data_IF_237330575470
#
_entry.id   IF_237330575470
#
_cell.length_a   1.000
_cell.length_b   1.000
_cell.length_c   1.000
_cell.angle_alpha   90.00
_cell.angle_beta   90.00
_cell.angle_gamma   90.00
#
_symmetry.space_group_name_H-M   'P 1'
#
loop_
_entity.id
_entity.type
_entity.pdbx_description
1 polymer ?
#
# COMPACT_ATOMS: atom_id res chain seq x y z
N UNK A 1 3.69 5.85 4.95
CA UNK A 1 2.86 6.61 5.81
C UNK A 1 2.34 5.20 7.01
N UNK A 2 2.32 5.52 7.88
CA UNK A 2 1.75 4.53 8.94
C UNK A 2 1.12 5.32 10.07
N UNK A 3 -0.24 5.03 10.18
CA UNK A 3 -0.70 5.55 11.50
C UNK A 3 -0.85 4.49 12.50
N UNK A 4 -0.49 4.66 13.96
CA UNK A 4 -0.34 3.28 14.85
C UNK A 4 -1.43 3.72 16.02
N UNK A 5 -2.23 3.08 16.78
CA UNK A 5 -2.99 3.26 18.02
C UNK A 5 -1.53 2.93 19.17
N UNK A 6 -1.66 3.77 20.26
CA UNK A 6 -0.68 3.12 21.40
C UNK A 6 -1.61 2.32 22.43
N UNK A 7 -1.51 1.35 22.52
CA UNK A 7 -2.34 0.06 23.05
C UNK A 7 -2.67 0.71 24.57
N UNK A 8 -1.48 0.99 25.59
CA UNK A 8 -2.39 1.81 26.78
C UNK A 8 -2.73 2.88 26.90
N UNK A 9 -1.96 4.07 26.25
CA UNK A 9 -2.06 5.74 25.85
C UNK A 9 -3.14 5.73 25.58
N UNK A 10 -4.21 4.93 23.85
CA UNK A 10 -5.12 5.17 23.57
C UNK A 10 -4.82 6.49 22.13
N UNK A 11 -3.26 6.93 22.20
CA UNK A 11 -3.34 7.68 21.52
C UNK A 11 -2.51 7.59 19.93
N UNK A 12 -3.19 8.03 18.67
CA UNK A 12 -2.73 7.54 17.08
C UNK A 12 -1.03 8.52 17.26
N UNK A 13 -0.27 7.90 16.48
CA UNK A 13 0.62 8.56 15.89
C UNK A 13 1.05 7.97 14.91
N UNK A 14 1.85 9.01 14.12
CA UNK A 14 1.79 9.19 12.62
C UNK A 14 3.38 8.88 12.52
N UNK A 15 3.75 7.05 11.98
CA UNK A 15 5.08 6.82 11.75
C UNK A 15 5.67 7.41 9.96
N UNK A 16 6.43 8.02 9.67
CA UNK A 16 6.74 8.02 8.56
C UNK A 16 8.09 6.31 8.13
N UNK A 17 8.53 6.05 7.21
CA UNK A 17 8.98 4.78 6.37
C UNK A 17 10.71 4.58 7.32
N UNK A 18 10.74 3.51 7.28
CA UNK A 18 11.67 2.77 8.44
C UNK A 18 12.14 3.28 10.03
N UNK A 19 10.95 4.09 10.82
CA UNK A 19 11.20 4.14 11.56
C UNK A 19 9.53 3.74 12.66
N UNK A 20 9.03 2.97 12.12
CA UNK A 20 7.95 2.36 13.07
C UNK A 20 8.38 1.39 13.78
N UNK A 21 8.23 1.65 14.84
CA UNK A 21 8.30 0.25 16.05
C UNK A 21 7.50 -1.27 15.61
N UNK A 22 7.94 -2.11 16.63
CA UNK A 22 7.18 -3.00 16.36
C UNK A 22 5.79 -2.86 16.76
N UNK A 23 4.45 -3.42 16.06
CA UNK A 23 3.42 -3.37 15.89
C UNK A 23 2.01 -4.28 15.56
N UNK A 24 1.33 -4.58 16.02
CA UNK A 24 0.38 -5.72 16.09
C UNK A 24 -0.32 -5.19 14.59
N UNK A 25 -0.88 -6.10 13.95
CA UNK A 25 -2.48 -5.38 13.61
C UNK A 25 -3.47 -6.52 12.69
N UNK A 26 -4.28 -5.23 13.04
CA UNK A 26 -5.85 -6.27 13.69
C UNK A 26 -6.57 -6.20 12.19
N UNK A 27 -7.11 -7.42 12.37
CA UNK A 27 -7.58 -8.32 10.87
C UNK A 27 -8.98 -8.37 11.33
N UNK A 28 -10.04 -7.81 10.95
CA UNK A 28 -11.53 -7.66 11.34
C UNK A 28 -12.83 -7.81 10.20
N UNK A 29 -13.65 -8.08 10.48
CA UNK A 29 -15.25 -7.68 9.93
C UNK A 29 -15.72 -6.15 10.62
N UNK A 30 -15.72 -5.58 9.33
CA UNK A 30 -16.28 -4.57 9.93
C UNK A 30 -17.91 -4.68 9.80
N UNK A 31 -18.37 -4.02 10.70
CA UNK A 31 -19.64 -3.58 11.22
C UNK A 31 -20.38 -2.17 11.27
N UNK A 32 -21.77 -2.11 11.42
CA UNK A 32 -22.37 -1.02 11.24
C UNK A 32 -21.81 0.16 12.14
N UNK A 33 -21.21 -0.32 13.15
CA UNK A 33 -20.86 0.54 14.47
C UNK A 33 -19.30 0.17 14.40
N UNK A 34 -19.13 0.61 13.73
CA UNK A 34 -17.29 0.73 13.42
C UNK A 34 -17.15 2.32 13.70
N UNK A 35 -15.67 2.80 14.25
CA UNK A 35 -15.45 4.23 14.80
C UNK A 35 -14.97 4.61 13.74
N UNK A 36 -14.74 5.24 12.47
CA UNK A 36 -13.92 6.02 12.04
C UNK A 36 -12.29 6.91 12.98
N UNK A 37 -11.01 7.15 12.11
CA UNK A 37 -10.56 8.07 12.61
C UNK A 37 -10.75 9.20 13.47
N UNK A 38 -11.61 9.85 12.42
CA UNK A 38 -12.46 11.29 13.07
C UNK A 38 -13.44 11.28 14.16
N UNK A 39 -14.16 10.10 14.41
CA UNK A 39 -14.96 9.53 15.54
C UNK A 39 -14.29 9.55 16.44
N UNK A 40 -13.43 8.47 16.51
CA UNK A 40 -12.14 8.19 17.52
C UNK A 40 -11.49 9.21 17.68
N UNK A 41 -10.65 9.98 17.32
CA UNK A 41 -10.06 11.75 17.81
C UNK A 41 -10.84 12.35 18.13
N UNK A 42 -12.38 12.15 18.12
CA UNK A 42 -13.88 13.08 18.29
C UNK A 42 -14.12 12.76 19.54
N UNK A 43 -13.63 11.45 20.11
CA UNK A 43 -13.89 10.43 21.30
C UNK A 43 -15.78 10.37 21.06
N UNK A 44 -16.33 10.68 20.05
CA UNK A 44 -17.88 10.36 19.60
C UNK A 44 -18.30 9.60 19.74
N UNK A 45 -18.08 8.42 19.81
CA UNK A 45 -18.74 7.04 19.87
C UNK A 45 -17.99 6.52 20.61
N UNK A 46 -17.52 6.80 21.59
CA UNK A 46 -16.75 5.96 22.96
C UNK A 46 -18.44 4.42 23.64
N UNK A 47 -19.00 4.94 23.81
CA UNK A 47 -19.96 3.79 23.72
C UNK A 47 -20.66 3.00 22.91
N UNK A 48 -20.30 2.83 21.29
CA UNK A 48 -20.23 1.82 20.42
C UNK A 48 -19.65 0.47 20.83
N UNK A 49 -20.41 -0.48 19.96
CA UNK A 49 -20.00 -1.94 19.92
C UNK A 49 -18.19 -1.24 18.64
N UNK A 50 -17.84 -0.73 18.17
CA UNK A 50 -16.76 -0.44 17.44
C UNK A 50 -15.45 -0.12 18.01
N UNK A 51 -16.42 0.80 19.27
CA UNK A 51 -14.59 1.55 20.31
C UNK A 51 -14.62 0.49 21.21
N UNK A 52 -15.45 -0.09 21.48
CA UNK A 52 -15.36 -1.29 22.35
C UNK A 52 -14.21 -2.32 21.54
N UNK A 53 -14.62 -2.86 20.73
CA UNK A 53 -13.64 -3.71 19.66
C UNK A 53 -12.22 -3.26 19.95
N UNK A 54 -12.23 -1.67 19.72
CA UNK A 54 -10.88 -1.28 19.56
C UNK A 54 -9.84 -1.60 20.81
N UNK A 55 -10.88 -1.17 22.00
CA UNK A 55 -10.41 -1.19 22.96
C UNK A 55 -9.88 -2.83 23.94
N UNK A 56 -10.82 -3.76 22.78
CA UNK A 56 -10.64 -4.94 23.04
C UNK A 56 -9.09 -5.25 22.58
N UNK A 57 -9.37 -5.11 21.22
CA UNK A 57 -7.66 -5.41 20.60
C UNK A 57 -6.65 -4.84 21.42
N UNK A 58 -6.49 -3.46 21.51
CA UNK A 58 -5.74 -2.96 22.68
C UNK A 58 -5.32 -3.68 23.62
N UNK A 59 -6.59 -3.92 24.75
CA UNK A 59 -6.50 -5.28 25.58
C UNK A 59 -5.88 -6.41 25.68
N UNK A 60 -5.81 -7.20 24.61
CA UNK A 60 -5.68 -8.13 23.97
C UNK A 60 -3.83 -8.10 23.74
N UNK A 61 -3.56 -7.00 23.24
CA UNK A 61 -2.27 -6.69 22.30
C UNK A 61 -1.34 -6.56 23.93
N UNK A 62 -1.70 -5.52 25.11
CA UNK A 62 -1.63 -5.83 26.29
C UNK A 62 -1.20 -6.97 26.95
N UNK A 63 -2.16 -7.44 26.68
CA UNK A 63 -2.27 -9.05 27.29
C UNK A 63 -1.00 -9.73 26.66
N UNK A 64 -1.05 -9.98 25.71
CA UNK A 64 -0.66 -11.67 25.07
C UNK A 64 0.45 -11.15 23.91
N UNK A 65 0.79 -9.74 23.96
CA UNK A 65 1.72 -9.06 23.15
C UNK A 65 3.05 -8.86 23.87
N UNK A 66 3.77 -9.09 24.74
CA UNK A 66 4.41 -8.20 25.64
C UNK A 66 5.39 -7.42 24.82
N UNK A 67 5.50 -5.93 25.59
CA UNK A 67 6.43 -5.38 25.01
C UNK A 67 6.29 -4.65 23.06
N UNK A 68 5.08 -4.71 22.82
CA UNK A 68 4.55 -4.40 21.42
C UNK A 68 3.59 -3.38 22.19
N UNK A 69 3.76 -2.08 21.75
CA UNK A 69 2.77 -0.50 22.43
C UNK A 69 2.39 0.03 21.27
N UNK A 70 2.22 -1.16 19.93
CA UNK A 70 1.74 -0.22 18.68
C UNK A 70 0.65 -0.89 18.07
N UNK A 71 -0.42 -0.75 17.58
CA UNK A 71 -1.71 -1.19 16.91
C UNK A 71 -2.03 -1.04 15.69
N UNK A 72 -2.09 -1.52 14.81
CA UNK A 72 -2.95 -0.68 13.54
C UNK A 72 -4.58 -1.52 13.02
N UNK A 73 -5.39 -0.87 12.95
CA UNK A 73 -6.38 -1.15 13.38
C UNK A 73 -7.11 -0.52 11.72
N UNK A 74 -7.38 -0.35 10.72
CA UNK A 74 -7.81 0.11 9.63
C UNK A 74 -9.09 1.26 9.59
N UNK A 75 -10.17 0.75 10.61
CA UNK A 75 -11.10 1.52 10.86
C UNK A 75 -10.91 2.67 11.22
N UNK A 76 -9.65 3.09 12.65
CA UNK A 76 -9.38 3.77 12.85
C UNK A 76 -7.72 4.88 12.48
N UNK A 77 -6.88 3.64 11.89
CA UNK A 77 -5.42 4.17 11.61
C UNK A 77 -5.77 5.02 10.12
N UNK A 78 -6.61 4.47 9.40
CA UNK A 78 -6.76 5.17 7.80
C UNK A 78 -7.54 6.64 8.16
N UNK A 79 -7.09 7.40 7.73
CA UNK A 79 -8.01 8.69 7.21
C UNK A 79 -8.86 8.44 6.20
N UNK A 80 -10.03 7.70 6.10
CA UNK A 80 -10.56 7.07 5.12
C UNK A 80 -11.25 8.74 4.27
N UNK A 81 -11.26 9.51 5.13
CA UNK A 81 -11.78 11.39 4.50
C UNK A 81 -10.90 11.86 3.01
N UNK A 82 -9.02 10.94 3.54
CA UNK A 82 -8.32 11.53 2.64
C UNK A 82 -8.22 10.53 1.63
N UNK A 83 -8.52 11.09 0.00
CA UNK A 83 -8.47 9.84 -0.65
C UNK A 83 -6.93 9.28 -1.44
N UNK A 84 -5.88 10.16 -1.09
CA UNK A 84 -4.59 10.27 -1.34
C UNK A 84 -4.33 9.23 -0.40
N UNK A 85 -4.61 9.38 1.23
CA UNK A 85 -4.19 8.32 2.39
C UNK A 85 -4.56 6.84 1.92
N UNK A 86 -6.00 7.10 1.64
CA UNK A 86 -6.41 5.49 1.28
C UNK A 86 -5.90 5.15 -0.08
N UNK A 87 -5.37 5.70 -0.92
CA UNK A 87 -4.95 5.31 -1.87
C UNK A 87 -3.49 4.82 -1.59
N UNK A 88 -2.82 5.73 -0.59
CA UNK A 88 -1.47 4.96 -0.28
C UNK A 88 -1.46 3.30 0.65
N UNK A 89 -2.80 3.69 1.51
CA UNK A 89 -2.76 2.59 2.41
C UNK A 89 -3.41 1.23 1.27
N UNK A 90 -3.83 1.44 0.23
CA UNK A 90 -4.68 0.03 -0.44
C UNK A 90 -3.14 -0.47 -1.12
N UNK A 91 -2.14 0.47 -1.35
CA UNK A 91 -0.95 0.16 -1.95
C UNK A 91 -0.02 -0.26 -1.01
N UNK A 92 0.28 -0.43 -0.45
CA UNK A 92 1.03 0.13 1.23
C UNK A 92 0.59 -1.35 2.19
N UNK A 93 -1.41 -1.65 1.98
CA UNK A 93 -1.41 -2.73 3.22
C UNK A 93 -1.06 -4.04 3.11
N UNK A 94 -0.66 -4.60 1.84
CA UNK A 94 0.58 -5.84 2.04
C UNK A 94 1.48 -6.03 3.11
N UNK A 95 2.34 -4.88 2.25
CA UNK A 95 3.81 -4.68 3.38
C UNK A 95 2.93 -4.61 5.09
N UNK A 96 2.55 -3.67 4.86
CA UNK A 96 1.65 -3.14 6.63
C UNK A 96 1.78 -4.70 7.44
N UNK A 97 1.04 -5.89 6.33
CA UNK A 97 0.72 -6.79 7.02
C UNK A 97 2.19 -7.56 7.03
N UNK A 98 3.03 -7.66 6.31
CA UNK A 98 4.12 -8.39 6.37
C UNK A 98 5.33 -7.90 6.89
N UNK A 99 5.30 -6.81 7.33
CA UNK A 99 5.80 -6.15 8.67
C UNK A 99 5.44 -6.04 9.62
N UNK A 100 3.98 -6.16 10.13
CA UNK A 100 4.04 -6.53 11.34
C UNK A 100 4.34 -7.48 12.10
N UNK A 101 4.43 -7.41 13.29
CA UNK A 101 5.24 -8.28 14.09
C UNK A 101 4.08 -9.36 14.48
N UNK A 102 2.79 -9.28 14.51
CA UNK A 102 1.72 -10.82 14.36
C UNK A 102 0.40 -9.91 13.60
N UNK A 103 -0.34 -10.60 13.22
CA UNK A 103 -2.13 -10.16 12.93
C UNK A 103 -2.98 -11.06 13.95
N UNK A 104 -3.44 -9.96 14.27
CA UNK A 104 -4.77 -10.66 15.41
C UNK A 104 -6.09 -10.60 14.32
N UNK A 105 -6.84 -11.60 13.81
CA UNK A 105 -8.04 -12.10 12.97
C UNK A 105 -9.22 -11.93 14.41
N UNK A 106 -9.61 -10.94 14.41
CA UNK A 106 -10.96 -10.99 15.24
C UNK A 106 -12.40 -11.56 14.03
N UNK A 107 -12.96 -13.04 14.25
CA UNK A 107 -13.54 -13.57 14.22
C UNK A 107 -15.17 -13.34 14.60
N UNK A 108 -16.21 -12.91 14.29
CA UNK A 108 -17.45 -12.38 14.95
C UNK A 108 -18.13 -13.14 14.54
N UNK A 109 -17.83 -14.16 14.04
CA UNK A 109 -19.21 -15.47 13.64
C UNK A 109 -18.61 -16.73 14.11
N UNK A 110 -17.21 -17.03 14.75
CA UNK A 110 -17.00 -17.83 15.57
C UNK A 110 -17.04 -18.16 17.24
N UNK A 111 -17.54 -19.43 17.55
CA UNK A 111 -18.04 -19.38 19.52
C UNK A 111 -17.02 -20.91 19.95
N UNK A 112 -15.89 -20.79 20.11
CA UNK A 112 -14.99 -21.73 20.59
C UNK A 112 -14.15 -21.92 19.76
N UNK A 113 -13.32 -23.24 19.92
CA UNK A 113 -12.25 -23.84 19.36
C UNK A 113 -12.40 -24.60 18.28
N UNK A 114 -13.76 -24.39 17.30
CA UNK A 114 -13.97 -25.40 16.37
C UNK A 114 -13.44 -25.06 15.05
N UNK A 115 -12.68 -26.20 14.87
CA UNK A 115 -12.05 -25.66 13.42
C UNK A 115 -12.94 -26.11 12.07
N UNK A 116 -13.90 -26.40 12.46
CA UNK A 116 -15.20 -26.04 11.27
C UNK A 116 -15.50 -24.70 11.01
N UNK A 117 -16.12 -24.41 12.12
CA UNK A 117 -16.08 -23.10 12.73
C UNK A 117 -15.12 -21.88 11.50
N UNK A 118 -14.40 -21.96 11.98
CA UNK A 118 -13.52 -21.49 11.58
C UNK A 118 -13.30 -21.35 10.18
N UNK A 119 -13.17 -21.99 9.65
CA UNK A 119 -13.31 -22.63 7.92
C UNK A 119 -14.43 -21.96 7.51
N UNK A 120 -15.66 -22.11 8.09
CA UNK A 120 -16.88 -21.70 7.57
C UNK A 120 -17.25 -19.81 7.75
N UNK A 121 -16.05 -19.49 9.14
CA UNK A 121 -16.44 -17.88 9.01
C UNK A 121 -16.10 -16.89 7.64
N UNK A 122 -17.45 -16.06 7.73
CA UNK A 122 -17.30 -15.17 6.54
C UNK A 122 -15.78 -14.41 6.37
N UNK A 123 -14.99 -14.20 7.46
CA UNK A 123 -13.23 -13.63 7.04
C UNK A 123 -12.95 -14.24 6.42
N UNK A 124 -12.88 -15.78 5.80
CA UNK A 124 -12.44 -16.60 4.70
C UNK A 124 -13.27 -16.38 3.29
N UNK A 125 -14.13 -15.54 3.43
CA UNK A 125 -15.14 -15.44 2.60
C UNK A 125 -14.87 -13.35 2.16
N UNK A 126 -14.05 -13.08 2.07
CA UNK A 126 -13.61 -11.79 1.99
C UNK A 126 -12.26 -11.52 0.78
N UNK A 127 -12.32 -10.58 0.52
CA UNK A 127 -11.60 -10.37 -0.70
C UNK A 127 -10.34 -10.08 -0.05
N UNK A 128 -10.19 -8.54 0.65
CA UNK A 128 -8.94 -8.10 1.85
C UNK A 128 -8.64 -9.25 2.36
N UNK A 129 -9.10 -10.27 3.56
CA UNK A 129 -8.52 -11.27 4.26
C UNK A 129 -7.63 -12.31 3.29
N UNK A 130 -7.63 -12.04 2.13
CA UNK A 130 -6.45 -12.21 1.49
C UNK A 130 -5.20 -12.18 2.23
N UNK A 131 -5.04 -11.30 1.96
CA UNK A 131 -4.03 -10.45 1.85
C UNK A 131 -3.73 -10.21 3.26
N UNK A 132 -4.70 -10.25 4.26
CA UNK A 132 -4.02 -10.36 6.18
C UNK A 132 -3.94 -11.63 6.44
N UNK A 133 -4.45 -12.75 5.34
CA UNK A 133 -3.99 -14.14 5.73
C UNK A 133 -2.47 -14.43 5.27
N UNK A 134 -2.33 -14.18 4.57
CA UNK A 134 -1.02 -14.57 3.06
C UNK A 134 0.10 -13.40 3.46
N UNK A 135 -0.06 -12.28 3.96
CA UNK A 135 0.92 -11.38 4.27
C UNK A 135 1.52 -11.49 5.72
N UNK A 136 1.13 -11.73 6.55
CA UNK A 136 1.76 -11.60 7.68
C UNK A 136 2.27 -13.17 8.32
N UNK A 137 3.48 -12.88 8.76
CA UNK A 137 4.68 -14.29 9.12
C UNK A 137 3.49 -15.32 10.29
N UNK A 138 2.45 -14.47 11.14
CA UNK A 138 1.65 -14.98 11.79
C UNK A 138 0.64 -14.16 12.36
N UNK A 139 -0.93 -15.24 11.82
CA UNK A 139 -1.92 -14.75 12.59
C UNK A 139 -3.00 -15.74 13.35
N UNK A 140 -3.02 -14.78 14.24
CA UNK A 140 -3.89 -15.45 15.30
C UNK A 140 -5.24 -15.25 15.23
N UNK A 141 -6.11 -16.46 15.69
CA UNK A 141 -7.34 -16.32 15.29
C UNK A 141 -8.07 -16.04 16.59
N UNK A 142 -8.98 -15.23 16.76
CA UNK A 142 -9.69 -14.96 17.96
C UNK A 142 -11.36 -14.93 17.97
N UNK A 143 -12.05 -15.81 18.60
CA UNK A 143 -13.28 -16.07 18.55
C UNK A 143 -14.57 -14.32 19.31
N UNK A 144 -15.39 -14.81 18.97
CA UNK A 144 -16.55 -13.77 19.82
C UNK A 144 -16.09 -13.60 21.51
N UNK A 145 -15.87 -14.45 22.48
CA UNK A 145 -15.32 -14.47 23.56
C UNK A 145 -14.01 -13.63 23.71
N UNK A 146 -13.60 -12.95 22.48
CA UNK A 146 -11.57 -12.63 22.68
C UNK A 146 -10.62 -13.72 22.76
N UNK A 147 -11.21 -15.28 22.95
CA UNK A 147 -9.97 -16.10 23.46
C UNK A 147 -9.66 -16.23 21.85
N UNK A 148 -8.22 -16.91 22.00
CA UNK A 148 -7.38 -17.35 21.08
C UNK A 148 -7.40 -19.36 20.77
N UNK A 149 -8.07 -19.85 19.94
CA UNK A 149 -8.01 -20.91 19.40
C UNK A 149 -7.09 -21.68 18.34
N UNK A 150 -6.66 -20.55 17.34
CA UNK A 150 -5.62 -21.55 16.74
C UNK A 150 -4.52 -19.82 15.78
N UNK A 151 -3.62 -20.18 14.65
CA UNK A 151 -2.50 -19.77 14.58
C UNK A 151 -2.38 -20.31 13.22
N UNK A 152 -1.97 -19.51 12.11
CA UNK A 152 -1.50 -19.81 11.02
C UNK A 152 0.08 -19.55 11.07
N UNK A 153 1.10 -19.97 10.83
CA UNK A 153 2.57 -19.67 10.76
C UNK A 153 3.52 -20.76 10.92
N UNK A 154 4.64 -20.25 11.00
CA UNK A 154 5.33 -21.58 11.35
C UNK A 154 5.29 -22.41 12.25
N UNK A 155 5.70 -23.54 11.82
CA UNK A 155 5.22 -24.52 12.98
C UNK A 155 6.01 -24.75 14.14
N UNK A 156 5.56 -24.20 15.49
CA UNK A 156 6.83 -24.13 16.80
C UNK A 156 7.11 -25.62 17.05
N UNK A 157 6.75 -26.69 17.00
CA UNK A 157 7.33 -27.70 17.11
C UNK A 157 8.00 -28.43 16.09
N UNK A 158 8.65 -27.95 14.80
CA UNK A 158 9.58 -27.92 14.18
C UNK A 158 10.87 -27.33 14.15
N UNK A 159 10.18 -25.62 14.88
CA UNK A 159 11.82 -24.74 15.27
C UNK A 159 12.53 -25.15 15.68
N UNK A 160 13.68 -25.04 15.12
CA UNK A 160 15.23 -25.71 15.86
C UNK A 160 15.52 -24.41 17.17
N UNK A 161 15.35 -24.56 18.20
CA UNK A 161 15.64 -23.95 19.50
C UNK A 161 16.58 -22.77 19.34
N UNK A 162 17.05 -21.81 19.12
CA UNK A 162 15.87 -20.85 20.33
C UNK A 162 15.04 -20.40 19.11
N UNK A 163 14.04 -20.00 19.54
CA UNK A 163 12.61 -19.34 18.85
C UNK A 163 13.00 -17.90 19.67
N UNK A 164 12.54 -17.69 18.19
CA UNK A 164 12.56 -15.96 18.35
C UNK A 164 11.58 -15.01 19.08
N UNK A 165 11.33 -13.08 19.21
CA UNK A 165 10.58 -13.28 20.32
C UNK A 165 8.64 -13.67 19.50
N UNK A 166 8.42 -13.83 18.30
CA UNK A 166 7.36 -13.50 17.97
C UNK A 166 7.08 -14.97 18.48
N UNK A 167 7.78 -16.09 18.23
CA UNK A 167 7.37 -17.50 18.81
C UNK A 167 7.28 -17.58 19.57
N UNK A 168 8.35 -17.19 20.62
CA UNK A 168 8.27 -17.11 22.12
C UNK A 168 6.68 -17.18 22.79
N UNK A 169 6.38 -15.80 22.38
CA UNK A 169 4.82 -15.46 22.44
C UNK A 169 3.71 -16.31 22.21
N UNK A 170 3.94 -16.66 20.99
CA UNK A 170 2.77 -17.97 20.52
C UNK A 170 2.88 -19.13 21.06
N UNK A 171 3.75 -19.42 21.45
CA UNK A 171 4.14 -20.82 22.33
C UNK A 171 3.52 -20.62 23.90
N UNK A 172 3.34 -19.18 24.24
CA UNK A 172 2.80 -18.59 26.07
C UNK A 172 1.28 -18.81 25.90
N UNK A 173 0.41 -18.49 24.68
CA UNK A 173 -0.75 -17.93 24.28
C UNK A 173 -1.75 -19.25 24.85
N UNK A 174 -2.74 -19.12 25.81
CA UNK A 174 -3.48 -20.29 26.10
C UNK A 174 -4.04 -21.21 25.02
N UNK A 175 -4.03 -22.00 24.86
CA UNK A 175 -4.79 -23.07 24.05
C UNK A 175 -4.42 -22.83 22.92
N UNK A 176 -3.61 -21.78 22.04
CA UNK A 176 -3.26 -21.69 21.04
C UNK A 176 -2.76 -23.31 20.04
N UNK A 177 -3.38 -23.40 18.92
CA UNK A 177 -3.20 -24.72 17.98
C UNK A 177 -2.85 -24.21 16.52
N UNK A 178 -1.99 -24.54 16.27
CA UNK A 178 -1.31 -24.79 14.62
C UNK A 178 -3.10 -24.90 13.91
N UNK A 179 -3.25 -24.55 13.35
CA UNK A 179 -4.01 -24.52 12.35
C UNK A 179 -3.80 -24.22 10.64
N UNK A 180 -2.33 -24.50 10.66
CA UNK A 180 -2.37 -24.01 9.44
C UNK A 180 -2.42 -24.88 8.01
N UNK A 181 -2.04 -26.20 8.60
CA UNK A 181 -2.39 -27.07 7.45
C UNK A 181 -4.09 -27.46 7.20
N UNK A 182 -5.06 -27.05 8.12
CA UNK A 182 -6.68 -26.87 8.28
C UNK A 182 -6.78 -25.62 7.56
N UNK A 183 -6.16 -24.45 7.72
CA UNK A 183 -6.33 -23.29 6.34
C UNK A 183 -5.94 -23.89 5.11
N UNK A 184 -4.83 -24.66 5.09
CA UNK A 184 -4.19 -25.16 3.32
C UNK A 184 -5.32 -25.91 2.69
N UNK A 185 -5.84 -27.03 3.66
CA UNK A 185 -6.93 -28.06 2.82
C UNK A 185 -7.65 -27.05 2.56
N UNK A 186 -8.41 -25.86 3.16
CA UNK A 186 -10.13 -25.46 2.99
C UNK A 186 -9.75 -23.75 2.04
N UNK A 187 -8.35 -23.45 1.83
CA UNK A 187 -8.17 -22.12 1.11
C UNK A 187 -7.70 -22.83 -0.51
N UNK A 188 -6.83 -23.63 -0.14
CA UNK A 188 -6.05 -23.68 -1.28
C UNK A 188 -4.84 -23.04 -1.41
N UNK A 189 -4.44 -22.62 -0.66
CA UNK A 189 -3.05 -22.37 -0.47
C UNK A 189 -1.92 -22.39 0.33
N UNK A 190 -1.12 -22.89 -0.43
CA UNK A 190 0.10 -23.81 0.15
C UNK A 190 0.96 -23.32 1.12
N UNK A 191 0.84 -24.70 2.06
CA UNK A 191 1.95 -24.74 3.32
C UNK A 191 2.64 -23.82 3.72
N UNK A 192 4.01 -23.68 2.81
CA UNK A 192 4.72 -23.38 2.49
C UNK A 192 4.78 -21.38 2.70
N UNK A 193 3.93 -21.14 2.01
CA UNK A 193 3.05 -19.34 1.83
C UNK A 193 2.95 -18.89 3.36
N UNK A 194 1.44 -19.80 3.68
CA UNK A 194 1.08 -20.29 5.07
C UNK A 194 2.00 -19.61 6.09
N UNK A 195 3.20 -20.46 6.50
CA UNK A 195 4.35 -20.70 6.94
C UNK A 195 5.34 -19.54 6.62
N UNK A 196 5.65 -18.92 5.40
CA UNK A 196 6.64 -18.05 4.85
C UNK A 196 5.98 -16.92 3.87
N UNK A 197 5.70 -15.92 4.44
CA UNK A 197 5.26 -15.14 2.93
C UNK A 197 5.87 -15.22 2.04
N UNK A 198 6.93 -14.99 2.08
CA UNK A 198 8.33 -14.51 1.25
C UNK A 198 8.19 -15.61 0.08
N UNK A 199 7.38 -16.53 0.26
CA UNK A 199 7.17 -18.02 -0.75
C UNK A 199 6.20 -17.47 -1.60
N UNK A 200 5.62 -16.69 -1.24
CA UNK A 200 3.93 -16.18 -2.02
C UNK A 200 5.00 -15.91 -4.37
N UNK A 201 6.10 -15.56 -3.84
CA UNK A 201 6.76 -14.84 -5.26
C UNK A 201 6.65 -15.73 -5.69
N UNK A 202 6.75 -17.31 -5.29
CA UNK A 202 7.05 -18.37 -6.29
C UNK A 202 5.97 -19.16 -6.58
N UNK A 203 4.81 -18.62 -6.46
CA UNK A 203 3.51 -19.13 -7.06
C UNK A 203 2.92 -18.91 -7.96
N UNK A 204 2.75 -19.56 -8.85
CA UNK A 204 2.03 -18.97 -9.99
C UNK A 204 0.87 -18.72 -10.33
N UNK A 205 0.84 -17.20 -11.17
CA UNK A 205 -0.28 -16.38 -11.18
C UNK A 205 -1.54 -16.95 -11.23
N UNK A 206 -1.71 -18.25 -12.04
CA UNK A 206 -3.05 -18.69 -12.40
C UNK A 206 -3.43 -19.47 -10.38
N UNK A 207 -2.29 -19.74 -9.72
CA UNK A 207 -2.71 -20.25 -8.39
C UNK A 207 -3.09 -19.18 -7.72
N UNK A 208 -2.27 -17.95 -7.46
CA UNK A 208 -2.56 -16.88 -6.71
C UNK A 208 -4.54 -16.24 -7.22
N UNK A 209 -4.47 -16.90 -8.77
CA UNK A 209 -6.14 -16.41 -8.63
C UNK A 209 -7.14 -17.39 -8.24
N UNK A 210 -7.06 -18.58 -8.08
CA UNK A 210 -7.59 -19.47 -7.57
C UNK A 210 -7.86 -18.91 -5.96
N UNK A 211 -7.11 -18.42 -5.27
CA UNK A 211 -7.16 -18.13 -3.66
C UNK A 211 -8.33 -16.81 -3.42
N UNK A 212 -8.82 -16.43 -4.84
CA UNK A 212 -9.64 -15.72 -4.49
C UNK A 212 -10.98 -16.22 -4.81
N UNK A 213 -11.24 -17.07 -5.46
CA UNK A 213 -12.43 -17.72 -6.20
C UNK A 213 -14.04 -17.41 -5.45
N UNK A 214 -13.80 -18.06 -4.34
CA UNK A 214 -14.66 -18.18 -3.19
C UNK A 214 -14.61 -16.70 -2.33
N UNK A 215 -14.19 -15.74 -2.75
CA UNK A 215 -13.97 -14.35 -2.15
C UNK A 215 -14.94 -13.22 -2.48
N UNK A 216 -15.23 -12.65 -1.88
CA UNK A 216 -16.58 -11.62 -2.05
C UNK A 216 -15.63 -10.28 -1.61
N UNK A 217 -16.21 -8.88 -2.06
CA UNK A 217 -15.90 -7.96 -1.91
C UNK A 217 -17.21 -7.29 -1.64
N UNK A 218 -17.30 -6.09 -1.35
CA UNK A 218 -18.33 -5.37 -0.91
C UNK A 218 -18.27 -3.96 -1.99
N UNK A 219 -17.12 -3.51 -2.93
CA UNK A 219 -17.32 -2.58 -3.59
C UNK A 219 -16.62 -3.15 -4.67
N UNK A 220 -17.58 -3.37 -6.09
CA UNK A 220 -16.43 -4.43 -7.44
C UNK A 220 -15.38 -4.38 -7.19
N UNK A 221 -14.72 -2.69 -7.91
CA UNK A 221 -13.44 -2.66 -7.92
C UNK A 221 -12.58 -3.28 -6.86
N UNK A 222 -12.97 -3.65 -5.96
CA UNK A 222 -12.00 -4.37 -5.10
C UNK A 222 -11.60 -5.70 -5.50
N UNK A 223 -12.68 -6.10 -6.19
CA UNK A 223 -12.12 -7.52 -6.77
C UNK A 223 -10.69 -7.78 -7.40
N UNK A 224 -10.08 -6.28 -7.78
CA UNK A 224 -8.51 -5.65 -8.42
C UNK A 224 -7.72 -5.47 -6.96
N UNK A 225 -8.29 -4.64 -6.71
CA UNK A 225 -7.86 -3.62 -5.78
C UNK A 225 -7.18 -4.31 -4.36
N UNK A 226 -8.13 -5.66 -3.89
CA UNK A 226 -6.86 -6.22 -3.16
C UNK A 226 -6.19 -7.98 -3.12
N UNK A 227 -6.09 -7.66 -4.62
CA UNK A 227 -5.01 -8.78 -5.08
C UNK A 227 -3.56 -8.05 -5.40
N UNK A 228 -3.54 -6.56 -5.42
CA UNK A 228 -2.43 -5.78 -5.97
C UNK A 228 -1.12 -6.22 -5.47
N UNK A 229 -0.81 -6.35 -3.75
CA UNK A 229 0.05 -6.52 -3.56
C UNK A 229 0.47 -8.17 -3.45
N UNK A 230 -0.62 -9.29 -3.54
CA UNK A 230 -0.18 -10.62 -3.76
C UNK A 230 0.21 -10.87 -4.85
N UNK A 231 -0.09 -9.95 -6.28
CA UNK A 231 0.64 -9.92 -7.60
C UNK A 231 1.88 -9.19 -7.65
N UNK A 232 2.17 -8.32 -6.13
CA UNK A 232 3.70 -7.27 -6.60
C UNK A 232 3.25 -6.42 -7.77
N UNK A 233 2.18 -5.91 -7.91
CA UNK A 233 2.24 -4.74 -8.90
C UNK A 233 1.54 -3.73 -8.35
N UNK A 234 1.31 -2.46 -8.40
CA UNK A 234 0.65 -1.24 -8.45
C UNK A 234 -0.34 -0.24 -9.28
N UNK A 235 -1.16 -0.29 -8.57
CA UNK A 235 -2.49 0.08 -9.32
C UNK A 235 -3.15 1.44 -8.96
N UNK A 236 -3.45 2.47 -9.64
CA UNK A 236 -4.02 3.85 -8.97
C UNK A 236 -5.67 3.23 -9.25
N UNK A 237 -6.09 3.80 -7.59
CA UNK A 237 -7.28 3.53 -7.29
C UNK A 237 -8.18 4.54 -8.06
N UNK A 238 -9.28 3.50 -8.43
CA UNK A 238 -10.73 4.26 -9.21
C UNK A 238 -11.77 3.67 -9.41
N UNK A 239 -12.64 4.08 -8.14
CA UNK A 239 -14.03 3.57 -7.79
C UNK A 239 -14.90 4.21 -8.68
N UNK A 240 -15.74 3.87 -9.32
CA UNK A 240 -16.47 3.81 -10.34
C UNK A 240 -16.40 3.36 -11.88
N UNK A 241 -15.34 2.76 -11.88
CA UNK A 241 -14.77 1.99 -13.05
C UNK A 241 -15.34 0.60 -13.36
N UNK A 242 -15.66 0.31 -12.41
CA UNK A 242 -16.56 -1.41 -12.28
C UNK A 242 -15.62 -2.44 -12.23
N UNK A 243 -16.10 -3.21 -11.54
CA UNK A 243 -15.21 -4.58 -11.45
C UNK A 243 -14.14 -5.29 -12.87
N UNK A 244 -14.84 -4.84 -14.08
CA UNK A 244 -14.35 -5.72 -15.03
C UNK A 244 -13.24 -4.83 -15.64
N UNK A 245 -12.96 -3.63 -15.46
CA UNK A 245 -12.22 -2.41 -15.84
C UNK A 245 -10.53 -2.46 -14.93
N UNK A 246 -11.58 -2.43 -13.34
CA UNK A 246 -10.57 -2.86 -12.58
C UNK A 246 -9.46 -4.10 -12.77
N UNK A 247 -10.13 -5.10 -13.00
CA UNK A 247 -9.41 -6.55 -13.01
C UNK A 247 -8.69 -6.46 -14.81
N UNK A 248 -8.90 -5.80 -15.91
CA UNK A 248 -8.37 -6.21 -16.75
C UNK A 248 -7.61 -5.01 -16.61
N UNK A 249 -7.27 -3.77 -15.88
CA UNK A 249 -5.56 -3.20 -15.06
C UNK A 249 -5.25 -4.26 -14.68
N UNK A 250 -5.75 -4.69 -13.64
CA UNK A 250 -5.22 -6.04 -13.03
C UNK A 250 -3.77 -6.78 -13.64
N UNK A 251 -5.15 -7.45 -14.74
CA UNK A 251 -4.08 -8.53 -15.82
C UNK A 251 -3.03 -7.76 -16.16
N UNK A 252 -3.60 -6.37 -16.67
CA UNK A 252 -2.33 -5.75 -17.81
C UNK A 252 -1.59 -5.67 -17.06
N UNK A 253 -1.43 -5.11 -15.64
CA UNK A 253 -0.22 -5.10 -15.06
C UNK A 253 0.70 -5.98 -14.74
N UNK A 254 -0.21 -7.36 -14.05
CA UNK A 254 0.67 -8.50 -14.34
C UNK A 254 1.63 -8.37 -15.38
N UNK A 255 0.55 -8.54 -16.45
CA UNK A 255 1.40 -9.36 -18.18
C UNK A 255 2.67 -8.10 -18.15
N UNK A 256 2.43 -7.13 -17.67
CA UNK A 256 3.40 -6.38 -18.14
C UNK A 256 4.98 -6.63 -17.09
N UNK A 257 4.02 -7.27 -15.99
CA UNK A 257 5.92 -7.28 -14.95
C UNK A 257 6.17 -8.19 -15.92
N UNK A 258 5.63 -9.46 -16.06
CA UNK A 258 6.20 -10.66 -16.44
C UNK A 258 7.15 -10.65 -18.00
N UNK A 259 6.56 -9.14 -18.43
CA UNK A 259 7.30 -9.03 -19.57
C UNK A 259 8.76 -8.63 -19.82
N UNK A 260 8.93 -7.64 -18.21
CA UNK A 260 10.03 -6.56 -17.81
C UNK A 260 11.28 -7.90 -17.58
N UNK A 261 10.96 -9.06 -17.19
CA UNK A 261 11.87 -10.05 -16.39
C UNK A 261 12.60 -10.16 -15.15
N UNK A 262 11.75 -9.16 -14.73
CA UNK A 262 11.65 -8.85 -13.57
C UNK A 262 10.40 -10.18 -12.58
N UNK A 263 10.77 -11.30 -13.33
CA UNK A 263 10.29 -12.32 -11.73
C UNK A 263 9.48 -11.59 -10.97
N UNK A 264 8.76 -12.22 -10.35
CA UNK A 264 7.75 -11.71 -9.08
C UNK A 264 8.96 -11.36 -7.97
N UNK A 265 9.64 -12.32 -8.00
CA UNK A 265 11.28 -11.79 -7.49
C UNK A 265 11.85 -10.64 -7.41
N UNK A 266 11.67 -9.66 -8.16
CA UNK A 266 12.58 -8.56 -8.16
C UNK A 266 11.49 -7.47 -7.12
N UNK A 267 10.15 -7.53 -6.59
CA UNK A 267 9.38 -7.06 -6.48
C UNK A 267 9.43 -7.91 -4.86
N UNK A 268 9.71 -9.14 -4.60
CA UNK A 268 9.55 -9.69 -3.34
C UNK A 268 11.32 -9.36 -2.74
N UNK A 269 11.86 -9.58 -3.23
CA UNK A 269 13.44 -9.63 -3.34
C UNK A 269 13.95 -8.07 -2.88
N UNK A 270 12.98 -7.20 -3.43
CA UNK A 270 13.27 -5.39 -2.69
C UNK A 270 12.43 -5.53 -1.11
N UNK A 271 11.68 -6.44 -0.98
CA UNK A 271 10.82 -6.72 0.11
C UNK A 271 11.77 -7.50 1.01
N UNK A 272 12.81 -8.64 0.57
CA UNK A 272 13.18 -10.17 1.32
C UNK A 272 14.67 -9.31 1.78
N UNK A 273 15.32 -8.01 1.17
CA UNK A 273 16.88 -7.62 1.69
C UNK A 273 16.42 -6.85 2.40
N UNK A 274 15.36 -6.04 2.85
CA UNK A 274 15.54 -5.70 4.59
C UNK A 274 15.23 -6.43 5.62
N UNK A 275 14.94 -7.71 5.12
CA UNK A 275 15.04 -9.06 6.45
C UNK A 275 15.98 -9.55 6.60
N UNK A 276 16.90 -9.54 5.74
CA UNK A 276 18.58 -10.50 6.01
C UNK A 276 19.78 -9.40 7.03
N UNK A 277 19.01 -8.60 7.68
CA UNK A 277 19.79 -7.60 8.93
C UNK A 277 19.29 -7.92 9.96
N UNK A 278 18.83 -9.07 10.39
CA UNK A 278 18.96 -9.35 11.79
C UNK A 278 19.34 -10.58 11.97
N UNK A 279 19.96 -10.03 12.16
CA UNK A 279 21.33 -11.40 13.15
C UNK A 279 21.24 -10.77 15.09
N UNK A 280 21.10 -12.06 15.56
CA UNK A 280 20.32 -11.82 16.85
C UNK A 280 21.19 -11.45 18.30
N UNK A 281 22.34 -10.90 17.88
CA UNK A 281 23.33 -10.86 19.17
C UNK A 281 24.28 -9.91 18.85
N UNK A 282 24.14 -8.42 18.44
CA UNK A 282 25.43 -7.65 18.14
C UNK A 282 25.13 -6.25 18.94
N UNK A 283 25.62 -5.28 19.56
CA UNK A 283 25.71 -4.05 19.78
C UNK A 283 25.69 -3.11 18.59
N UNK A 284 24.86 -2.19 18.51
CA UNK A 284 24.33 -1.24 17.25
C UNK A 284 26.09 -0.75 16.89
N UNK A 285 26.41 -0.80 15.87
CA UNK A 285 27.30 0.37 15.17
C UNK A 285 26.74 1.12 14.21
N UNK A 286 26.91 1.99 14.65
CA UNK A 286 25.81 3.02 13.22
C UNK A 286 26.39 2.71 12.52
N UNK A 287 25.32 2.09 11.07
CA UNK A 287 25.29 2.05 9.93
C UNK A 287 26.27 3.35 9.36
N UNK A 288 27.33 3.18 9.02
CA UNK A 288 27.70 4.17 7.91
C UNK A 288 27.72 3.94 7.08
N UNK A 289 26.79 4.73 5.85
CA UNK A 289 26.70 4.39 4.27
C UNK A 289 27.73 4.18 3.81
N UNK A 290 28.06 3.21 2.62
CA UNK A 290 29.05 3.03 1.99
C UNK A 290 28.91 4.85 1.03
N UNK A 291 29.83 5.38 1.00
CA UNK A 291 29.75 6.72 -0.01
C UNK A 291 29.26 6.28 -1.53
N UNK A 292 28.38 6.37 -1.66
CA UNK A 292 27.50 6.05 -2.99
C UNK A 292 27.55 7.68 -3.85
N UNK A 293 28.32 7.83 -4.84
CA UNK A 293 28.72 8.27 -5.82
C UNK A 293 27.78 8.90 -6.18
N UNK A 294 27.02 10.35 -6.27
CA UNK A 294 26.06 11.18 -6.60
C UNK A 294 25.36 10.77 -8.22
N UNK A 295 24.71 9.62 -7.87
CA UNK A 295 24.00 9.41 -9.21
C UNK A 295 22.39 9.09 -9.00
N UNK A 296 21.45 10.02 -9.42
CA UNK A 296 20.15 9.68 -8.71
C UNK A 296 18.99 9.36 -9.86
N UNK A 297 18.36 8.11 -9.24
CA UNK A 297 17.27 7.14 -10.04
C UNK A 297 16.33 7.15 -9.34
N UNK A 298 15.03 7.88 -9.54
CA UNK A 298 14.32 8.10 -10.45
C UNK A 298 13.02 8.97 -10.25
N UNK A 299 12.54 9.80 -11.86
CA UNK A 299 11.75 11.19 -11.55
C UNK A 299 10.23 10.46 -12.22
N UNK A 300 9.51 11.40 -11.24
CA UNK A 300 8.19 10.88 -12.70
C UNK A 300 7.93 11.67 -13.68
N UNK A 301 8.15 11.08 -14.81
CA UNK A 301 8.05 11.48 -16.57
C UNK A 301 6.41 11.46 -16.74
N UNK A 302 5.75 12.37 -17.19
CA UNK A 302 4.42 12.64 -17.87
C UNK A 302 4.69 12.78 -19.13
N UNK A 303 4.35 12.39 -19.99
CA UNK A 303 4.60 12.28 -21.37
C UNK A 303 3.26 12.39 -22.22
N UNK A 304 3.10 13.87 -22.55
CA UNK A 304 1.40 14.42 -23.57
C UNK A 304 2.18 14.59 -24.68
N UNK A 305 0.90 13.76 -25.43
CA UNK A 305 0.87 13.62 -26.96
C UNK A 305 -0.07 14.42 -27.30
N UNK A 306 0.08 15.59 -27.65
CA UNK A 306 -1.03 16.76 -28.27
C UNK A 306 -1.80 16.65 -29.60
N UNK A 307 -0.60 15.64 -30.21
CA UNK A 307 -1.25 15.28 -31.44
C UNK A 307 -2.89 14.19 -31.89
N UNK A 308 -3.10 14.09 -30.77
CA UNK A 308 -4.34 12.28 -30.51
C UNK A 308 -5.02 13.61 -30.11
N UNK A 309 -6.18 13.42 -31.02
CA UNK A 309 -7.50 14.11 -30.84
C UNK A 309 -8.33 13.45 -29.47
N UNK A 310 -8.15 11.75 -29.07
CA UNK A 310 -8.66 11.95 -27.61
C UNK A 310 -7.97 12.41 -26.54
N UNK A 311 -6.61 12.52 -26.82
CA UNK A 311 -6.04 13.90 -25.68
C UNK A 311 -6.51 14.66 -25.08
N UNK A 312 -6.91 15.33 -26.61
CA UNK A 312 -7.44 16.97 -26.33
C UNK A 312 -8.81 16.44 -25.93
N UNK A 313 -9.95 15.41 -26.00
CA UNK A 313 -10.95 15.56 -25.16
C UNK A 313 -10.87 14.90 -23.97
N UNK A 314 -10.05 14.59 -23.54
CA UNK A 314 -9.58 14.48 -22.12
C UNK A 314 -9.12 15.79 -21.45
N UNK A 315 -8.51 16.72 -22.45
CA UNK A 315 -8.17 17.70 -21.43
C UNK A 315 -9.77 19.01 -20.92
N UNK A 316 -10.90 18.03 -22.11
CA UNK A 316 -12.12 18.81 -22.21
C UNK A 316 -12.48 18.49 -20.42
N UNK A 317 -12.22 17.82 -19.60
CA UNK A 317 -12.21 16.88 -18.50
C UNK A 317 -12.65 17.86 -16.93
N UNK A 318 -13.75 18.43 -16.25
CA UNK A 318 -13.75 19.38 -15.34
C UNK A 318 -12.39 19.55 -14.44
N UNK A 319 -12.30 18.73 -14.08
CA UNK A 319 -10.86 18.54 -12.86
C UNK A 319 -9.77 19.11 -13.97
N UNK A 320 -8.91 18.44 -14.77
CA UNK A 320 -7.89 18.79 -15.49
C UNK A 320 -8.08 20.47 -16.39
N UNK A 321 -9.20 20.99 -16.47
CA UNK A 321 -10.01 22.25 -16.67
C UNK A 321 -9.28 23.40 -15.72
N UNK A 322 -9.33 22.72 -14.76
CA UNK A 322 -8.71 23.46 -13.27
C UNK A 322 -6.99 24.11 -13.49
N UNK A 323 -6.30 22.90 -13.71
CA UNK A 323 -4.78 22.87 -13.92
C UNK A 323 -4.60 23.21 -15.47
N UNK A 324 -5.78 23.26 -16.12
CA UNK A 324 -5.38 24.32 -17.68
C UNK A 324 -5.96 25.43 -17.45
N UNK A 325 -6.77 25.86 -16.67
CA UNK A 325 -7.18 27.56 -16.68
C UNK A 325 -5.90 28.21 -16.34
N UNK A 326 -5.05 27.62 -15.38
CA UNK A 326 -4.03 28.99 -14.87
C UNK A 326 -2.59 28.30 -16.23
N UNK A 327 -3.23 28.04 -16.91
CA UNK A 327 -2.10 27.99 -18.20
C UNK A 327 -3.02 28.04 -19.69
N UNK A 328 -4.09 29.20 -19.74
CA UNK A 328 -4.20 28.95 -21.06
C UNK A 328 -3.75 30.92 -21.12
N UNK A 329 -3.44 30.71 -22.65
CA UNK A 329 -3.50 32.01 -23.16
C UNK A 329 -2.69 31.45 -24.89
N UNK A 330 -3.33 32.44 -25.48
CA UNK A 330 -2.96 32.63 -27.29
C UNK A 330 -1.59 32.26 -27.10
N UNK A 331 -0.69 32.68 -26.24
CA UNK A 331 0.48 32.36 -25.83
C UNK A 331 1.37 31.07 -26.63
N UNK A 332 0.92 29.81 -25.86
CA UNK A 332 0.91 28.82 -25.85
C UNK A 332 0.99 28.52 -27.56
N UNK A 333 -0.50 28.83 -28.23
CA UNK A 333 -0.77 28.53 -29.32
C UNK A 333 0.11 29.68 -30.61
N UNK A 334 0.52 30.38 -30.06
CA UNK A 334 1.63 31.48 -31.10
C UNK A 334 2.99 30.64 -31.23
N UNK A 335 3.36 30.23 -29.44
CA UNK A 335 4.90 29.67 -29.17
C UNK A 335 5.45 28.17 -30.16
N UNK A 336 4.04 27.61 -30.34
CA UNK A 336 3.75 26.31 -30.49
C UNK A 336 4.10 26.57 -32.46
N UNK A 337 3.64 27.36 -33.11
CA UNK A 337 3.76 27.92 -34.19
C UNK A 337 5.15 28.43 -34.28
N UNK A 338 5.71 29.14 -33.76
CA UNK A 338 6.63 29.72 -33.86
C UNK A 338 8.12 28.62 -33.76
N UNK A 339 8.10 27.72 -33.04
CA UNK A 339 9.13 26.81 -32.56
C UNK A 339 9.18 26.02 -33.65
N UNK A 340 7.91 25.38 -34.30
CA UNK A 340 7.80 24.66 -35.34
C UNK A 340 7.95 25.28 -36.77
N UNK A 341 8.33 26.90 -36.51
CA UNK A 341 8.86 27.47 -38.38
C UNK A 341 10.14 28.24 -38.00
N UNK A 342 10.83 27.78 -36.59
CA UNK A 342 12.49 27.51 -36.43
C UNK A 342 13.35 26.64 -36.86
N UNK A 343 12.46 25.56 -36.59
CA UNK A 343 12.72 23.99 -36.71
C UNK A 343 13.28 23.98 -38.40
N UNK A 344 12.54 24.33 -39.03
CA UNK A 344 12.40 24.15 -40.38
C UNK A 344 13.52 25.76 -40.82
N UNK A 345 14.16 25.83 -40.35
CA UNK A 345 15.16 27.25 -40.58
C UNK A 345 16.54 27.18 -39.95
N UNK A 346 16.53 25.92 -39.38
CA UNK A 346 18.19 25.68 -38.89
C UNK A 346 18.87 26.27 -37.40
N UNK A 347 17.88 27.41 -36.55
CA UNK A 347 18.32 27.67 -35.57
C UNK A 347 18.66 26.86 -34.26
N UNK A 348 19.65 27.00 -33.71
CA UNK A 348 19.76 26.06 -32.05
C UNK A 348 18.62 26.15 -30.98
N UNK A 349 18.31 25.23 -30.41
CA UNK A 349 16.97 25.42 -29.82
C UNK A 349 17.48 25.91 -28.45
N UNK A 350 18.69 25.90 -28.39
CA UNK A 350 18.89 25.97 -26.86
C UNK A 350 18.82 27.62 -26.11
N UNK A 351 18.84 28.40 -27.00
CA UNK A 351 18.50 30.09 -27.21
C UNK A 351 17.42 30.15 -26.77
N UNK A 352 16.17 29.37 -27.57
CA UNK A 352 15.04 29.55 -27.43
C UNK A 352 14.03 29.01 -26.37
N UNK A 353 14.38 28.00 -25.91
CA UNK A 353 14.48 27.08 -24.80
C UNK A 353 14.26 28.36 -23.83
N UNK A 354 15.72 28.94 -23.27
CA UNK A 354 15.72 29.94 -22.23
C UNK A 354 14.69 31.36 -21.85
N UNK A 355 14.41 31.44 -23.45
CA UNK A 355 13.53 32.33 -23.01
C UNK A 355 11.89 32.17 -23.08
N UNK A 356 11.24 30.86 -23.66
CA UNK A 356 10.50 30.34 -23.54
C UNK A 356 10.38 30.12 -22.06
N UNK A 357 11.02 29.28 -21.09
CA UNK A 357 11.27 29.29 -19.97
C UNK A 357 11.06 30.72 -18.59
N UNK A 358 11.91 31.60 -19.17
CA UNK A 358 11.82 32.75 -18.48
C UNK A 358 10.44 33.97 -18.21
N UNK A 359 9.93 33.31 -19.63
CA UNK A 359 8.50 33.97 -19.78
C UNK A 359 7.40 33.00 -19.12
N UNK A 360 7.10 32.12 -19.08
CA UNK A 360 6.17 31.16 -18.44
C UNK A 360 6.67 31.28 -16.83
N UNK A 361 7.84 31.81 -16.02
CA UNK A 361 8.48 31.64 -14.99
C UNK A 361 7.69 33.44 -14.56
N UNK A 362 7.65 34.15 -14.97
CA UNK A 362 7.21 35.76 -14.95
C UNK A 362 5.63 35.83 -14.92
N UNK A 363 5.19 35.14 -16.01
CA UNK A 363 3.95 34.82 -15.69
C UNK A 363 2.95 34.49 -14.53
N UNK A 364 3.48 33.69 -14.39
CA UNK A 364 3.55 32.38 -12.88
C UNK A 364 3.72 33.05 -12.08
N UNK A 365 4.67 34.11 -12.01
CA UNK A 365 5.33 35.33 -10.61
C UNK A 365 3.92 36.04 -10.60
N UNK A 366 3.65 37.05 -10.93
CA UNK A 366 2.70 37.58 -11.85
C UNK A 366 1.16 37.52 -11.14
N UNK A 367 0.90 36.18 -11.55
CA UNK A 367 -0.36 35.65 -10.58
C UNK A 367 -0.26 35.27 -9.29
N UNK A 368 1.07 34.97 -8.43
CA UNK A 368 1.49 34.53 -6.90
C UNK A 368 2.36 35.52 -6.76
N UNK A 369 2.13 36.60 -6.19
CA UNK A 369 3.41 37.38 -5.84
C UNK A 369 3.73 37.07 -4.65
N UNK A 370 3.15 36.42 -3.49
CA UNK A 370 3.30 35.73 -2.37
C UNK A 370 4.56 34.53 -2.02
N UNK A 371 4.28 33.94 -2.98
CA UNK A 371 5.78 32.68 -3.45
C UNK A 371 6.47 32.82 -4.09
N UNK A 372 7.46 32.50 -3.39
CA UNK A 372 8.94 32.73 -3.97
C UNK A 372 8.94 31.89 -4.97
N UNK A 373 10.43 31.57 -5.60
CA UNK A 373 10.30 30.46 -6.51
C UNK A 373 10.82 29.23 -6.80
N UNK A 374 11.63 29.40 -5.47
CA UNK A 374 12.23 27.96 -4.59
C UNK A 374 11.11 27.55 -3.92
N UNK A 375 10.12 27.85 -3.18
CA UNK A 375 9.17 27.01 -2.49
C UNK A 375 7.96 26.57 -3.11
N UNK A 376 8.03 26.89 -5.08
CA UNK A 376 6.62 26.36 -5.15
C UNK A 376 7.05 25.13 -6.31
N UNK A 377 8.32 24.90 -6.67
CA UNK A 377 8.54 23.90 -7.37
C UNK A 377 10.44 22.95 -7.31
N UNK A 378 10.38 22.44 -6.35
CA UNK A 378 12.03 21.92 -5.75
C UNK A 378 11.79 20.30 -6.51
N UNK A 379 10.79 20.27 -7.37
CA UNK A 379 11.36 18.44 -8.01
C UNK A 379 10.19 18.23 -9.31
N UNK A 380 10.35 19.72 -10.03
CA UNK A 380 9.65 18.81 -11.19
C UNK A 380 10.30 19.58 -12.56
N UNK A 381 10.71 18.15 -13.78
CA UNK A 381 11.11 18.00 -14.90
C UNK A 381 10.09 18.47 -15.79
N UNK A 382 10.31 19.15 -16.81
CA UNK A 382 9.14 19.55 -18.29
C UNK A 382 9.72 19.06 -19.20
N UNK A 383 9.52 17.68 -19.88
CA UNK A 383 9.87 17.29 -21.32
C UNK A 383 8.41 17.24 -22.17
N UNK A 384 9.44 18.13 -23.17
CA UNK A 384 8.30 18.70 -24.46
C UNK A 384 9.11 17.76 -25.39
N UNK A 385 7.84 17.16 -25.95
CA UNK A 385 8.25 16.18 -27.40
C UNK A 385 7.35 16.51 -28.68
N UNK A 386 7.69 16.32 -29.58
CA UNK A 386 6.95 16.59 -30.92
C UNK A 386 7.65 15.25 -31.70
N UNK A 387 6.34 14.25 -32.36
CA UNK A 387 6.84 13.27 -33.11
C UNK A 387 8.15 12.41 -32.71
N UNK A 388 8.14 11.93 -31.54
CA UNK A 388 9.17 11.29 -31.20
C UNK A 388 10.51 11.56 -30.34
N UNK A 389 10.69 13.01 -30.69
CA UNK A 389 12.06 13.52 -30.53
C UNK A 389 11.43 14.91 -29.32
N UNK A 390 12.75 14.96 -27.91
CA UNK A 390 13.05 15.53 -26.95
C UNK A 390 13.16 16.81 -27.75
N UNK A 391 12.54 17.93 -27.52
CA UNK A 391 13.26 19.20 -27.82
C UNK A 391 13.10 20.02 -26.73
N UNK A 392 13.75 19.43 -25.70
CA UNK A 392 14.31 20.68 -24.35
C UNK A 392 13.72 19.55 -23.11
N UNK A 393 14.85 20.62 -21.83
CA UNK A 393 14.23 19.70 -20.90
C UNK A 393 15.02 21.42 -19.84
N UNK A 394 14.40 21.32 -18.94
CA UNK A 394 14.43 22.58 -17.90
C UNK A 394 14.43 21.73 -16.55
N UNK A 395 15.45 22.08 -15.62
CA UNK A 395 15.32 22.09 -13.94
C UNK A 395 14.05 22.99 -13.70
#
# INVERSE_FOLDING_TARGET
MIRLLHVEKLSLHVFHDDKAEPYVIASHRWTDQEVSLQEYQQESRKDSLGYEKILKFCEYTTQYCTGVKWIWIDTCCIDKTSSEEVAEAITSMLRWYQEAFLCLAYLRDVKGPDEGSLLRSEWFQRGWTLQELVAPRYVVFIDTQWESFGYKGLNLSKASKPLNRNEALLENMPQLRDVTKTVQDAKNIPEQVLHDPQQCGTISIEDKWKWFQDRKTSRPEDRAYCMIGVFGVSLIKNYGEGANLAVARLKRAISDLEKTGGNGDDAVALLGEAVKGLDDNSVVPAYIPPKISKTPSKWLVQTLDISNPEARERLAHPELRVYANTIRGPLLAAQARNAQAAYGRGRSLEEEETSIFQQLTSAWQAGHPSLTWDEAWNDVWILLHTNGTTIGRGD
#
